data_IF_820795618474
#
_entry.id   IF_820795618474
#
_cell.length_a   1.000
_cell.length_b   1.000
_cell.length_c   1.000
_cell.angle_alpha   90.00
_cell.angle_beta   90.00
_cell.angle_gamma   90.00
#
_symmetry.space_group_name_H-M   'P 1'
#
loop_
_entity.id
_entity.type
_entity.pdbx_description
1 polymer ?
#
# COMPACT_ATOMS: atom_id res chain seq x y z
N UNK A 1 5.21 -16.64 -37.55
CA UNK A 1 5.50 -17.32 -36.04
C UNK A 1 5.89 -15.62 -35.21
N UNK A 2 6.66 -14.98 -35.23
CA UNK A 2 7.44 -14.01 -34.23
C UNK A 2 6.47 -12.99 -34.47
N UNK A 3 5.58 -12.55 -35.12
CA UNK A 3 4.46 -11.42 -35.53
C UNK A 3 3.30 -11.94 -34.44
N UNK A 4 2.73 -13.29 -34.62
CA UNK A 4 1.85 -13.78 -33.94
C UNK A 4 2.23 -13.74 -32.16
N UNK A 5 3.59 -14.16 -32.13
CA UNK A 5 3.58 -13.98 -30.54
C UNK A 5 3.91 -12.67 -30.20
N UNK A 6 4.39 -11.77 -31.21
CA UNK A 6 4.31 -10.51 -30.17
C UNK A 6 2.56 -9.79 -30.26
N UNK A 7 1.73 -9.88 -30.96
CA UNK A 7 0.23 -9.97 -31.01
C UNK A 7 -0.08 -10.58 -29.60
N UNK A 8 0.18 -11.71 -29.21
CA UNK A 8 0.23 -12.36 -27.85
C UNK A 8 0.24 -11.75 -26.43
N UNK A 9 1.77 -11.52 -27.02
CA UNK A 9 2.26 -10.86 -25.58
C UNK A 9 1.31 -9.60 -25.34
N UNK A 10 1.27 -8.80 -26.17
CA UNK A 10 0.49 -7.61 -26.49
C UNK A 10 -0.81 -7.67 -25.61
N UNK A 11 -1.68 -9.06 -26.03
CA UNK A 11 -3.01 -9.13 -25.47
C UNK A 11 -2.62 -9.13 -24.08
N UNK A 12 -1.44 -10.29 -23.60
CA UNK A 12 -1.21 -10.70 -22.17
C UNK A 12 -0.78 -9.80 -21.48
N UNK A 13 -0.58 -8.48 -21.81
CA UNK A 13 0.02 -7.45 -21.36
C UNK A 13 -0.90 -6.55 -21.13
N UNK A 14 -2.32 -6.06 -21.96
CA UNK A 14 -3.36 -5.38 -21.94
C UNK A 14 -4.21 -5.94 -20.25
N UNK A 15 -4.18 -7.61 -20.53
CA UNK A 15 -5.22 -8.12 -19.88
C UNK A 15 -3.98 -8.11 -18.29
N UNK A 16 -3.07 -7.99 -18.24
CA UNK A 16 -2.76 -7.36 -17.32
C UNK A 16 -2.86 -6.22 -16.89
N UNK A 17 -2.89 -5.27 -17.51
CA UNK A 17 -3.00 -3.91 -16.95
C UNK A 17 -4.87 -3.77 -16.88
N UNK A 18 -5.80 -4.62 -16.83
CA UNK A 18 -7.47 -4.80 -16.78
C UNK A 18 -6.86 -5.37 -15.41
N UNK A 19 -6.22 -6.66 -14.98
CA UNK A 19 -6.52 -6.89 -13.88
C UNK A 19 -5.67 -6.13 -12.45
N UNK A 20 -4.55 -5.12 -13.37
CA UNK A 20 -3.74 -4.44 -11.86
C UNK A 20 -5.06 -3.36 -11.21
N UNK A 21 -5.95 -2.85 -12.34
CA UNK A 21 -7.55 -1.78 -11.93
C UNK A 21 -8.35 -2.61 -11.26
N UNK A 22 -8.58 -4.28 -11.08
CA UNK A 22 -8.89 -4.95 -10.41
C UNK A 22 -8.29 -4.78 -9.18
N UNK A 23 -7.20 -5.44 -9.23
CA UNK A 23 -5.89 -5.36 -7.79
C UNK A 23 -6.15 -4.74 -6.73
N UNK A 24 -6.18 -3.26 -7.58
CA UNK A 24 -6.17 -2.04 -6.36
C UNK A 24 -7.74 -1.44 -6.19
N UNK A 25 -8.78 -1.87 -6.95
CA UNK A 25 -10.22 -1.82 -6.55
C UNK A 25 -10.34 -2.90 -5.50
N UNK A 26 -9.95 -3.95 -5.18
CA UNK A 26 -9.60 -5.03 -4.83
C UNK A 26 -9.25 -4.67 -2.91
N UNK A 27 -8.16 -4.10 -3.24
CA UNK A 27 -6.69 -3.46 -1.73
C UNK A 27 -7.36 -2.52 -1.55
N UNK A 28 -8.43 -1.58 -2.06
CA UNK A 28 -9.24 -0.41 -1.57
C UNK A 28 -10.08 -1.50 -0.54
N UNK A 29 -11.23 -1.78 -0.68
CA UNK A 29 -12.65 -2.54 -0.19
C UNK A 29 -12.43 -3.54 0.85
N UNK A 30 -11.03 -4.07 0.74
CA UNK A 30 -11.39 -5.69 1.00
C UNK A 30 -10.34 -6.70 1.65
N UNK A 31 -8.84 -5.71 0.75
CA UNK A 31 -7.26 -6.85 1.48
C UNK A 31 -6.11 -5.91 2.03
N UNK A 32 -6.43 -5.36 2.89
CA UNK A 32 -5.17 -5.23 4.30
C UNK A 32 -5.04 -6.44 4.30
N UNK A 33 -5.89 -7.47 5.05
CA UNK A 33 -5.64 -8.49 5.38
C UNK A 33 -4.65 -9.59 5.16
N UNK A 34 -4.80 -9.68 3.60
CA UNK A 34 -4.67 -10.74 3.14
C UNK A 34 -2.77 -10.80 2.79
N UNK A 35 -2.26 -9.57 2.97
CA UNK A 35 -0.70 -9.13 3.12
C UNK A 35 -0.47 -9.61 3.91
N UNK A 36 -0.37 -10.05 4.85
CA UNK A 36 0.66 -10.46 6.16
C UNK A 36 1.25 -11.74 6.10
N UNK A 37 2.62 -12.07 6.40
CA UNK A 37 2.70 -13.35 6.42
C UNK A 37 1.67 -14.37 7.71
N UNK A 38 2.13 -15.18 7.47
CA UNK A 38 1.10 -16.37 8.35
C UNK A 38 1.91 -16.27 9.91
N UNK A 39 3.04 -15.84 9.99
CA UNK A 39 3.67 -15.17 11.43
C UNK A 39 2.94 -14.30 11.77
N UNK A 40 3.05 -13.06 10.53
CA UNK A 40 2.27 -11.90 11.31
C UNK A 40 0.72 -12.06 11.10
N UNK A 41 -0.09 -12.83 10.62
CA UNK A 41 -1.40 -12.98 11.07
C UNK A 41 -1.76 -13.31 12.42
N UNK A 42 -0.79 -14.81 12.63
CA UNK A 42 -0.69 -14.79 14.10
C UNK A 42 -0.48 -14.19 15.21
N UNK A 43 0.60 -13.41 15.03
CA UNK A 43 0.95 -11.76 15.68
C UNK A 43 -0.17 -10.86 15.96
N UNK A 44 -1.16 -11.13 14.82
CA UNK A 44 -2.36 -9.63 14.80
C UNK A 44 -3.21 -10.56 15.51
N UNK A 45 -3.59 -11.90 15.39
CA UNK A 45 -4.85 -12.35 15.93
C UNK A 45 -4.68 -12.31 17.33
N UNK A 46 -3.16 -12.83 18.01
CA UNK A 46 -2.67 -12.62 19.71
C UNK A 46 -2.71 -11.33 20.17
N UNK A 47 -2.38 -10.69 19.32
CA UNK A 47 -2.12 -8.90 20.10
C UNK A 47 -3.65 -8.26 19.78
N UNK A 48 -4.69 -8.27 19.07
CA UNK A 48 -5.81 -7.95 19.14
C UNK A 48 -6.58 -8.77 20.40
N UNK A 49 -6.32 -10.33 20.50
CA UNK A 49 -7.09 -10.35 21.48
C UNK A 49 -6.95 -10.24 23.02
N UNK A 50 -5.71 -9.88 23.25
CA UNK A 50 -4.94 -9.30 24.32
C UNK A 50 -5.34 -7.89 24.29
N UNK A 51 -5.31 -6.88 23.66
CA UNK A 51 -5.87 -5.78 23.56
C UNK A 51 -7.54 -5.90 23.42
N UNK A 52 -8.03 -6.91 23.72
CA UNK A 52 -10.10 -6.60 23.78
C UNK A 52 -9.86 -7.06 25.47
N UNK A 53 -9.26 -7.87 26.05
CA UNK A 53 -8.76 -8.45 27.25
C UNK A 53 -8.24 -7.11 28.08
N UNK A 54 -7.88 -6.24 27.78
CA UNK A 54 -6.66 -5.33 28.19
C UNK A 54 -7.59 -3.70 28.47
N UNK A 55 -8.30 -3.46 27.71
CA UNK A 55 -9.57 -2.70 27.36
C UNK A 55 -10.57 -2.80 28.62
N UNK A 56 -10.81 -4.10 28.63
CA UNK A 56 -11.63 -4.38 29.80
C UNK A 56 -11.27 -4.18 30.76
N UNK A 57 -9.81 -4.12 31.28
CA UNK A 57 -9.11 -3.95 32.76
C UNK A 57 -8.47 -5.13 33.06
N UNK A 58 -8.68 -6.45 31.78
CA UNK A 58 -8.52 -7.54 32.63
C UNK A 58 -6.84 -8.37 31.32
N UNK A 59 -5.50 -8.17 32.44
CA UNK A 59 -4.08 -8.18 31.29
C UNK A 59 -3.62 -6.97 30.88
N UNK A 60 -4.05 -6.50 30.90
CA UNK A 60 -3.08 -4.97 30.29
C UNK A 60 -1.37 -5.30 30.41
N UNK A 61 -0.97 -5.85 31.70
CA UNK A 61 0.47 -6.48 31.72
C UNK A 61 0.94 -7.54 30.52
N UNK A 62 -0.11 -8.22 30.23
CA UNK A 62 0.06 -9.34 29.16
C UNK A 62 0.57 -8.61 28.12
N UNK A 63 -0.68 -8.12 27.69
CA UNK A 63 -0.54 -7.26 26.48
C UNK A 63 0.55 -6.03 26.20
N UNK A 64 1.18 -5.36 26.83
CA UNK A 64 2.32 -4.87 27.27
C UNK A 64 3.45 -5.40 27.06
N UNK A 65 3.76 -6.60 27.47
CA UNK A 65 4.55 -7.54 27.29
C UNK A 65 4.93 -8.04 26.14
N UNK A 66 3.86 -8.20 25.18
CA UNK A 66 3.54 -8.44 23.95
C UNK A 66 3.81 -7.49 23.11
N UNK A 67 3.33 -6.62 23.35
CA UNK A 67 3.56 -5.10 22.56
C UNK A 67 5.27 -4.66 22.40
N UNK A 68 6.01 -5.13 23.84
CA UNK A 68 7.22 -4.36 24.39
C UNK A 68 8.04 -5.68 23.49
N UNK A 69 7.48 -7.11 23.34
CA UNK A 69 8.27 -7.90 22.22
C UNK A 69 8.38 -7.85 20.56
N UNK A 70 6.91 -6.93 20.31
CA UNK A 70 6.56 -7.44 19.09
C UNK A 70 7.53 -5.82 18.15
N UNK A 71 7.18 -4.94 18.88
CA UNK A 71 7.65 -3.28 19.04
C UNK A 71 8.89 -2.67 19.38
N UNK A 72 9.13 -3.50 20.46
CA UNK A 72 10.14 -2.87 21.44
C UNK A 72 9.50 -1.97 22.92
N UNK A 73 10.65 -1.95 23.86
CA UNK A 73 10.08 -1.43 25.37
C UNK A 73 9.75 0.02 25.13
N UNK A 74 9.81 1.00 23.85
CA UNK A 74 9.22 2.43 23.46
C UNK A 74 7.99 2.77 22.96
N UNK A 75 7.27 1.86 22.70
CA UNK A 75 6.26 1.92 21.90
C UNK A 75 5.26 2.29 22.86
N UNK A 76 4.24 3.39 22.67
CA UNK A 76 3.44 3.72 23.30
C UNK A 76 2.29 2.51 23.69
N UNK A 77 1.93 2.44 24.77
CA UNK A 77 0.84 1.48 25.30
C UNK A 77 -0.76 2.33 24.64
N UNK A 78 -0.64 3.43 24.73
CA UNK A 78 -2.42 3.88 24.11
C UNK A 78 -2.40 4.03 22.89
N UNK A 79 -1.36 4.07 21.78
CA UNK A 79 -1.29 3.64 20.94
C UNK A 79 -1.25 2.58 20.12
N UNK A 80 -0.55 1.23 20.95
CA UNK A 80 -0.38 -0.02 20.85
C UNK A 80 -2.61 -0.29 20.51
N UNK A 81 -2.80 -0.20 21.96
CA UNK A 81 -4.06 -0.23 22.55
C UNK A 81 -5.11 -0.11 21.45
N UNK A 82 -5.19 1.47 20.59
CA UNK A 82 -6.01 1.74 20.38
C UNK A 82 -5.86 1.24 19.07
N UNK A 83 -4.54 0.94 18.24
CA UNK A 83 -4.44 -0.10 17.14
C UNK A 83 -5.14 -1.72 16.93
N UNK A 84 -5.00 -2.11 18.08
CA UNK A 84 -5.26 -3.67 17.79
C UNK A 84 -6.64 -3.59 18.69
N UNK A 85 -7.62 -2.84 18.83
CA UNK A 85 -8.85 -2.73 19.56
C UNK A 85 -9.80 -2.18 18.23
N UNK A 86 -9.75 -1.47 17.20
CA UNK A 86 -9.99 -0.88 16.36
C UNK A 86 -10.88 -2.00 15.94
N UNK A 87 -12.45 -1.61 15.43
CA UNK A 87 -13.05 -2.54 14.41
C UNK A 87 -12.63 -3.68 13.19
N UNK A 88 -11.84 -2.29 12.63
CA UNK A 88 -10.76 -2.89 11.73
C UNK A 88 -9.62 -2.94 11.83
N UNK A 89 -9.35 -4.02 11.87
CA UNK A 89 -7.60 -4.00 12.22
C UNK A 89 -7.01 -3.71 11.10
N UNK A 90 -7.49 -3.77 9.78
CA UNK A 90 -6.86 -3.21 8.77
C UNK A 90 -6.75 -1.70 8.78
N UNK A 91 -6.77 -1.25 9.61
CA UNK A 91 -6.67 0.10 9.61
C UNK A 91 -5.47 0.78 10.51
N UNK A 92 -4.97 0.16 11.25
CA UNK A 92 -3.62 0.54 11.86
C UNK A 92 -3.09 -0.39 12.92
N UNK A 93 -3.77 -1.62 12.69
CA UNK A 93 -2.91 -3.18 13.14
C UNK A 93 -1.96 -3.51 12.18
N UNK A 94 -2.58 -3.74 10.99
CA UNK A 94 -2.14 -4.13 10.12
C UNK A 94 -0.55 -3.42 9.40
N UNK A 95 -0.58 -2.04 9.00
CA UNK A 95 0.09 -1.15 8.63
C UNK A 95 1.42 -1.11 9.83
N UNK A 96 1.24 -1.23 11.53
CA UNK A 96 2.14 -1.43 12.43
C UNK A 96 3.10 -2.46 11.84
N UNK A 97 2.32 -3.82 11.80
CA UNK A 97 3.22 -5.10 11.64
C UNK A 97 3.80 -5.46 10.98
N UNK A 98 3.38 -4.77 9.61
CA UNK A 98 3.79 -4.67 8.40
C UNK A 98 5.09 -3.62 8.10
N UNK A 99 5.29 -2.96 9.35
CA UNK A 99 6.45 -1.45 8.73
C UNK A 99 7.12 -1.58 10.27
N UNK A 100 7.02 -2.63 10.80
CA UNK A 100 7.52 -2.47 12.71
C UNK A 100 8.81 -2.32 12.52
N UNK A 101 9.65 -3.37 11.70
CA UNK A 101 11.17 -3.10 11.79
C UNK A 101 11.60 -2.22 11.00
N UNK A 102 10.90 -0.83 10.29
CA UNK A 102 11.42 0.33 9.60
C UNK A 102 10.35 1.63 10.65
N UNK A 103 10.00 1.10 12.05
CA UNK A 103 9.87 2.45 12.56
C UNK A 103 11.00 2.56 13.46
N UNK A 104 11.05 3.78 13.73
CA UNK A 104 11.74 4.30 14.88
C UNK A 104 11.01 5.21 15.97
N UNK A 105 10.83 4.44 17.09
CA UNK A 105 9.88 4.75 18.09
C UNK A 105 10.82 5.30 19.34
N UNK A 106 11.95 5.75 19.09
CA UNK A 106 12.99 6.59 20.22
C UNK A 106 13.06 7.90 20.21
N UNK A 107 11.43 8.23 20.24
CA UNK A 107 11.20 10.18 20.51
C UNK A 107 10.08 10.18 19.60
N UNK A 108 9.92 10.90 18.89
CA UNK A 108 9.19 11.37 17.65
C UNK A 108 9.30 9.69 16.71
N UNK A 109 7.77 9.29 16.34
CA UNK A 109 7.67 8.15 15.60
C UNK A 109 8.14 8.59 14.15
N UNK A 110 9.20 8.35 13.73
CA UNK A 110 9.93 8.07 12.40
C UNK A 110 10.20 6.92 11.42
N UNK A 111 10.39 6.89 9.93
CA UNK A 111 10.76 5.91 9.43
C UNK A 111 11.48 5.88 8.53
N UNK A 112 12.45 4.49 8.78
CA UNK A 112 13.91 4.13 8.03
C UNK A 112 13.31 3.39 6.68
N UNK A 113 13.54 4.53 5.40
CA UNK A 113 13.43 3.81 4.50
C UNK A 113 14.85 2.96 4.03
N UNK A 114 15.68 3.37 4.49
CA UNK A 114 16.90 2.67 4.29
C UNK A 114 17.70 3.19 5.14
N UNK A 115 19.18 2.66 5.24
CA UNK A 115 20.19 2.35 6.51
C UNK A 115 19.94 3.53 7.32
N UNK A 116 20.39 5.20 5.92
CA UNK A 116 20.70 6.14 6.69
C UNK A 116 19.50 7.60 6.36
N UNK A 117 18.44 6.83 5.60
CA UNK A 117 17.47 7.86 5.62
C UNK A 117 16.28 7.62 6.53
N UNK A 118 15.96 9.10 7.72
CA UNK A 118 15.42 8.61 8.36
C UNK A 118 13.70 9.70 8.28
N UNK A 119 12.50 9.56 7.71
CA UNK A 119 11.89 11.24 7.46
C UNK A 119 10.66 10.71 8.59
N UNK A 120 9.66 12.39 8.56
CA UNK A 120 8.79 11.92 9.03
C UNK A 120 7.69 11.30 8.18
N UNK A 121 6.51 10.72 9.06
CA UNK A 121 5.15 10.10 8.91
C UNK A 121 4.30 10.95 7.54
N UNK A 122 3.73 10.63 6.54
CA UNK A 122 3.39 11.59 5.67
C UNK A 122 2.43 12.22 6.45
N UNK A 123 1.75 13.57 5.99
CA UNK A 123 0.56 14.15 6.44
C UNK A 123 -0.88 13.44 5.45
N UNK A 124 0.01 13.82 4.93
CA UNK A 124 -1.25 13.80 3.16
C UNK A 124 -2.14 12.52 2.20
N UNK A 125 -2.97 12.35 2.28
CA UNK A 125 -3.64 10.69 1.89
C UNK A 125 -3.22 10.86 0.92
N UNK A 126 -2.41 10.57 -0.57
CA UNK A 126 -2.02 10.41 -1.82
C UNK A 126 -2.26 9.13 -2.54
N UNK A 127 -3.70 8.91 -1.90
CA UNK A 127 -3.95 7.09 -2.58
C UNK A 127 -5.14 7.52 -3.37
N UNK A 128 -6.18 8.43 -3.90
CA UNK A 128 -6.68 8.77 -4.88
C UNK A 128 -5.95 9.29 -5.92
N UNK A 129 -4.56 10.23 -5.62
CA UNK A 129 -3.81 10.42 -6.65
C UNK A 129 -3.01 9.06 -7.47
N UNK A 130 -2.36 8.29 -6.78
CA UNK A 130 -1.99 6.39 -7.29
C UNK A 130 -2.79 6.13 -8.40
N UNK A 131 -4.06 5.93 -6.96
CA UNK A 131 -5.42 5.14 -8.28
C UNK A 131 -5.14 5.62 -9.25
N UNK A 132 -5.59 6.71 -9.72
CA UNK A 132 -5.63 7.53 -10.87
C UNK A 132 -4.61 7.47 -11.48
N UNK A 133 -3.60 7.42 -11.03
CA UNK A 133 -2.48 7.14 -12.45
C UNK A 133 -2.06 6.13 -12.62
N UNK A 134 -2.73 5.11 -11.98
CA UNK A 134 -3.32 3.13 -12.30
C UNK A 134 -3.91 3.34 -13.16
N UNK A 135 -4.86 3.72 -12.71
CA UNK A 135 -6.44 3.83 -13.93
C UNK A 135 -6.19 4.90 -15.40
N UNK A 136 -4.99 5.44 -15.24
CA UNK A 136 -4.86 6.27 -16.53
C UNK A 136 -3.62 5.45 -17.48
N UNK A 137 -2.76 4.88 -16.32
CA UNK A 137 -1.75 3.62 -17.61
C UNK A 137 -2.47 2.52 -17.64
N UNK A 138 -3.34 1.95 -16.81
CA UNK A 138 -4.47 1.02 -17.83
C UNK A 138 -5.07 1.17 -18.72
N UNK A 139 -5.69 2.05 -18.82
CA UNK A 139 -6.64 3.03 -19.86
C UNK A 139 -5.45 3.18 -21.48
N UNK A 140 -4.47 3.68 -21.29
CA UNK A 140 -3.30 3.80 -22.15
C UNK A 140 -2.63 2.29 -22.44
N UNK A 141 -2.38 1.65 -21.59
CA UNK A 141 -1.81 -0.21 -22.12
C UNK A 141 -3.21 -0.35 -23.23
N UNK A 142 -4.87 -0.36 -22.58
CA UNK A 142 -5.75 -0.64 -23.28
C UNK A 142 -5.42 -0.13 -24.80
N UNK A 143 -5.12 1.02 -24.93
CA UNK A 143 -5.40 1.82 -26.09
C UNK A 143 -4.11 1.71 -26.95
N UNK A 144 -2.96 1.43 -26.19
CA UNK A 144 -1.96 0.49 -27.18
C UNK A 144 -1.94 -0.28 -27.88
N UNK A 145 -2.85 -1.46 -26.89
CA UNK A 145 -3.36 -2.79 -27.30
C UNK A 145 -4.44 -2.72 -28.64
N UNK A 146 -5.21 -1.59 -28.49
CA UNK A 146 -6.75 -1.53 -29.41
C UNK A 146 -5.34 -0.95 -30.70
N UNK A 147 -4.66 0.06 -30.38
CA UNK A 147 -4.10 0.53 -31.76
C UNK A 147 -2.71 -0.23 -32.40
N UNK A 148 -2.65 -1.24 -31.92
CA UNK A 148 -1.54 -2.33 -32.44
C UNK A 148 -2.54 -3.15 -33.47
N UNK A 149 -4.13 -3.45 -33.17
CA UNK A 149 -4.94 -4.52 -34.02
C UNK A 149 -5.23 -3.13 -35.35
N UNK A 150 -5.53 -2.22 -34.97
CA UNK A 150 -6.04 -0.83 -35.94
C UNK A 150 -5.00 -0.31 -37.17
N UNK A 151 -3.74 -0.67 -37.02
CA UNK A 151 -2.80 -0.52 -37.93
C UNK A 151 -2.35 -1.43 -38.51
N UNK A 152 -3.11 -2.60 -38.24
CA UNK A 152 -2.74 -3.51 -39.33
C UNK A 152 -3.68 -3.57 -40.54
N UNK A 153 -4.62 -2.64 -40.20
CA UNK A 153 -5.68 -2.73 -41.58
C UNK A 153 -5.42 -0.95 -42.13
N UNK A 154 -5.22 -0.09 -41.23
CA UNK A 154 -4.83 1.62 -41.24
C UNK A 154 -3.49 1.77 -40.76
N UNK A 155 -2.27 1.77 -41.68
CA UNK A 155 -1.14 2.12 -40.86
C UNK A 155 -1.48 3.83 -41.44
N UNK A 156 -0.62 4.33 -39.88
CA UNK A 156 -0.85 5.78 -39.47
C UNK A 156 0.63 6.14 -40.64
N UNK A 157 -0.08 7.43 -41.31
CA UNK A 157 0.83 7.80 -42.45
C UNK A 157 1.64 8.97 -42.45
N UNK A 158 1.51 9.33 -40.35
CA UNK A 158 1.75 10.31 -40.35
C UNK A 158 3.40 10.60 -39.67
N UNK A 159 4.73 11.38 -40.16
CA UNK A 159 6.21 10.93 -40.09
C UNK A 159 5.71 10.70 -38.03
N UNK A 160 5.54 11.76 -37.30
CA UNK A 160 5.56 11.77 -35.84
C UNK A 160 4.93 10.47 -35.41
N UNK A 161 3.88 9.80 -35.95
CA UNK A 161 3.32 8.54 -35.46
C UNK A 161 3.51 7.41 -36.34
N UNK A 162 4.51 7.47 -37.06
CA UNK A 162 5.07 6.16 -37.52
C UNK A 162 5.14 4.75 -36.70
N UNK A 163 5.76 5.57 -35.76
CA UNK A 163 5.82 4.16 -34.85
C UNK A 163 5.13 3.52 -33.93
N UNK A 164 3.61 4.13 -34.05
CA UNK A 164 1.95 3.52 -34.00
C UNK A 164 2.08 1.76 -34.86
N UNK A 165 2.75 1.88 -36.09
CA UNK A 165 2.69 0.68 -36.82
C UNK A 165 3.47 -0.37 -36.49
N UNK A 166 4.20 0.05 -35.44
CA UNK A 166 5.58 -1.09 -35.09
C UNK A 166 5.33 -2.03 -33.93
N UNK A 167 4.40 -3.25 -33.84
CA UNK A 167 4.01 -4.06 -33.38
C UNK A 167 5.00 -4.12 -31.98
N UNK A 168 6.13 -4.25 -32.30
CA UNK A 168 7.24 -4.46 -31.25
C UNK A 168 7.28 -3.09 -30.14
N UNK A 169 7.35 -2.16 -30.19
CA UNK A 169 7.19 -0.84 -30.36
C UNK A 169 6.02 -0.60 -29.09
N UNK A 170 5.09 -0.97 -29.77
CA UNK A 170 3.51 -1.26 -28.69
C UNK A 170 3.78 -2.11 -27.61
N UNK A 171 4.22 -3.53 -28.19
CA UNK A 171 4.56 -4.22 -26.91
C UNK A 171 4.95 -4.12 -25.88
N UNK A 172 6.26 -3.17 -26.25
CA UNK A 172 7.03 -3.09 -25.19
C UNK A 172 6.45 -1.77 -24.22
N UNK A 173 6.00 -0.58 -25.35
CA UNK A 173 5.13 -0.14 -24.41
C UNK A 173 4.05 -0.08 -23.11
N UNK A 174 3.56 -1.13 -23.56
CA UNK A 174 2.51 -1.61 -22.70
C UNK A 174 3.63 -2.69 -21.94
N UNK A 175 4.12 -3.05 -21.79
CA UNK A 175 4.93 -3.69 -20.39
C UNK A 175 5.63 -2.48 -19.95
N UNK A 176 5.97 -1.77 -20.20
CA UNK A 176 6.44 -0.54 -19.50
C UNK A 176 5.76 0.06 -18.64
N UNK A 177 4.47 0.45 -19.22
CA UNK A 177 3.27 0.90 -18.80
C UNK A 177 2.85 0.06 -17.54
N UNK A 178 2.72 -1.47 -17.34
CA UNK A 178 2.02 -2.29 -16.76
C UNK A 178 3.33 -2.51 -15.21
N UNK A 179 4.91 -2.29 -15.92
CA UNK A 179 5.94 -2.09 -15.15
C UNK A 179 5.62 -0.72 -13.54
N UNK A 180 5.23 0.49 -14.74
CA UNK A 180 5.16 1.74 -14.04
C UNK A 180 4.04 1.12 -13.19
N UNK A 181 2.98 0.93 -13.28
CA UNK A 181 1.26 0.30 -12.27
C UNK A 181 1.75 -0.42 -11.12
N UNK A 182 2.62 -1.22 -11.74
CA UNK A 182 3.23 -2.10 -10.53
C UNK A 182 3.57 -1.41 -9.46
N UNK A 183 4.91 -0.62 -10.18
CA UNK A 183 5.39 0.36 -9.20
C UNK A 183 4.86 1.06 -8.39
N UNK A 184 3.76 2.33 -8.78
CA UNK A 184 2.81 2.84 -8.81
C UNK A 184 2.20 2.11 -7.29
N UNK A 185 1.43 1.17 -7.55
CA UNK A 185 0.65 0.28 -6.43
C UNK A 185 1.64 -0.29 -5.22
N UNK A 186 2.76 -0.44 -5.73
CA UNK A 186 3.51 -0.59 -4.28
C UNK A 186 3.88 0.32 -3.73
N UNK A 187 3.94 1.80 -4.31
CA UNK A 187 4.15 2.82 -3.24
C UNK A 187 3.80 3.37 -2.78
N UNK A 188 2.15 3.39 -3.15
CA UNK A 188 0.60 3.64 -2.66
C UNK A 188 0.39 2.94 -1.81
N UNK A 189 0.42 1.38 -1.41
CA UNK A 189 0.58 0.50 -0.13
C UNK A 189 1.28 1.15 0.73
N UNK A 190 2.89 1.44 0.57
CA UNK A 190 3.60 1.86 1.18
C UNK A 190 3.38 3.28 2.13
N UNK A 191 2.85 4.06 1.16
CA UNK A 191 2.52 5.74 1.83
C UNK A 191 1.58 5.55 2.47
N UNK A 192 0.60 5.06 2.00
CA UNK A 192 -0.85 4.69 3.12
C UNK A 192 -0.41 3.94 3.94
N UNK A 193 0.42 2.77 4.17
CA UNK A 193 0.73 2.14 5.55
C UNK A 193 1.15 3.65 6.31
N UNK A 194 2.49 4.12 5.97
CA UNK A 194 2.89 5.50 7.20
C UNK A 194 1.99 6.32 7.06
N UNK A 195 1.16 6.82 6.02
CA UNK A 195 0.39 7.91 6.32
C UNK A 195 -0.67 7.42 7.86
N UNK A 196 -1.07 5.72 7.69
CA UNK A 196 -2.37 5.46 8.56
C UNK A 196 -1.65 5.13 10.28
N UNK A 197 -0.38 4.93 9.99
CA UNK A 197 0.70 4.70 11.26
C UNK A 197 0.87 6.41 11.80
N UNK A 198 1.10 7.32 11.07
CA UNK A 198 1.03 8.66 11.32
C UNK A 198 -0.13 9.33 11.77
N UNK A 199 -1.55 8.74 10.77
CA UNK A 199 -2.70 9.37 11.72
C UNK A 199 -2.85 8.47 13.26
N UNK A 200 -2.67 7.47 13.27
CA UNK A 200 -2.61 7.03 14.32
C UNK A 200 -1.76 7.47 15.47
N UNK A 201 -0.60 7.95 15.66
CA UNK A 201 0.38 8.53 16.00
C UNK A 201 0.13 10.19 16.85
N UNK A 202 -1.21 10.80 15.65
CA UNK A 202 -1.24 12.20 15.76
C UNK A 202 -2.83 11.84 16.79
N UNK A 203 -3.57 11.04 16.68
CA UNK A 203 -4.51 10.67 17.34
C UNK A 203 -4.26 10.60 19.04
N UNK A 204 -2.82 9.70 19.62
CA UNK A 204 -2.73 9.38 20.31
C UNK A 204 -2.58 10.78 21.20
N UNK A 205 -1.72 11.48 20.16
CA UNK A 205 -0.79 12.60 20.90
C UNK A 205 -1.78 13.85 21.09
N UNK A 206 -2.99 14.03 20.47
CA UNK A 206 -4.01 14.78 20.54
C UNK A 206 -5.11 14.03 22.17
N UNK A 207 -5.13 13.07 22.23
CA UNK A 207 -5.68 12.94 23.36
C UNK A 207 -5.31 12.75 24.60
N UNK A 208 -3.72 12.72 24.56
CA UNK A 208 -3.00 12.74 25.91
C UNK A 208 -2.84 13.88 26.04
N UNK A 209 -3.22 15.48 25.04
CA UNK A 209 -3.38 16.42 25.77
C UNK A 209 -4.25 16.78 25.96
N UNK A 210 -5.32 16.36 25.91
CA UNK A 210 -6.96 16.47 26.51
C UNK A 210 -7.15 15.99 27.82
N UNK A 211 -6.46 14.73 27.86
CA UNK A 211 -6.12 14.20 29.09
C UNK A 211 -5.55 14.98 30.35
N UNK A 212 -4.25 15.84 29.53
CA UNK A 212 -3.56 17.04 30.98
C UNK A 212 -4.34 18.21 31.07
N UNK A 213 -4.91 18.41 29.63
CA UNK A 213 -6.06 19.97 29.75
C UNK A 213 -7.11 20.02 31.05
N UNK A 214 -7.34 18.19 30.92
CA UNK A 214 -8.85 18.27 32.02
C UNK A 214 -8.39 18.11 33.49
N UNK A 215 -6.53 18.02 34.32
CA UNK A 215 -6.41 17.68 35.22
C UNK A 215 -5.79 18.77 35.69
N UNK A 216 -5.55 20.00 35.01
CA UNK A 216 -5.12 21.14 35.81
C UNK A 216 -6.52 22.56 35.67
#
# INVERSE_FOLDING_TARGET
MLTVFIYFMIFIGVTAALYQVYEVNYNINFANDLKLSSGDKERLSELSHKALLAKQAVGSADFDQAVAQTFGPQMDHHMALLAFTEEKAGTYAIPLLRRREQLDVSGELRVRHLSLCKTRLPTWDTRVLMISLVIVNSMLAQFLGGMSIYTLLYPVASPAFTWLNEPVVLMLLTFVLIAISHGISRLDMYLHDLYQIGKLARLTSADNRHLHSQKA
#
